data_IF_971181923002
#
_entry.id   IF_971181923002
#
_cell.length_a   1.000
_cell.length_b   1.000
_cell.length_c   1.000
_cell.angle_alpha   90.00
_cell.angle_beta   90.00
_cell.angle_gamma   90.00
#
_symmetry.space_group_name_H-M   'P 1'
#
loop_
_entity.id
_entity.type
_entity.pdbx_description
1 polymer ?
#
# COMPACT_ATOMS: atom_id res chain seq x y z
N UNK A 1 17.58 48.28 21.73
CA UNK A 1 16.03 48.37 23.10
C UNK A 1 15.17 47.18 21.94
N UNK A 2 14.81 46.11 22.58
CA UNK A 2 14.07 44.65 21.76
C UNK A 2 13.04 45.17 20.73
N UNK A 3 13.52 44.73 19.95
CA UNK A 3 12.09 43.95 18.81
C UNK A 3 12.09 43.30 18.73
N UNK A 4 10.16 42.80 19.24
CA UNK A 4 10.11 41.62 19.18
C UNK A 4 9.08 41.19 17.92
N UNK A 5 9.55 40.14 17.18
CA UNK A 5 9.01 39.86 15.94
C UNK A 5 8.32 38.94 16.18
N UNK A 6 7.00 39.20 15.78
CA UNK A 6 5.75 38.20 15.46
C UNK A 6 6.58 37.24 14.89
N UNK A 7 5.57 35.95 15.44
CA UNK A 7 5.18 34.74 14.87
C UNK A 7 5.07 34.81 13.44
N UNK A 8 6.36 34.72 12.73
CA UNK A 8 6.31 34.39 11.00
C UNK A 8 5.86 33.11 10.31
N UNK A 9 4.69 32.60 10.50
CA UNK A 9 4.41 31.73 9.68
C UNK A 9 5.61 31.32 8.54
N UNK A 10 6.60 30.71 8.02
CA UNK A 10 7.50 30.53 6.84
C UNK A 10 6.86 29.54 6.37
N UNK A 11 6.32 29.88 5.18
CA UNK A 11 5.50 28.93 4.24
C UNK A 11 6.69 28.16 3.57
N UNK A 12 6.71 27.02 3.38
CA UNK A 12 8.07 26.10 3.21
C UNK A 12 7.70 26.27 1.07
N UNK A 13 8.92 26.72 1.00
CA UNK A 13 9.20 27.36 -0.59
C UNK A 13 9.47 25.82 -1.16
N UNK A 14 8.44 25.52 -1.87
CA UNK A 14 8.32 23.84 -2.96
C UNK A 14 9.82 23.72 -3.48
N UNK A 15 10.81 22.85 -3.48
CA UNK A 15 12.07 21.73 -3.76
C UNK A 15 11.52 21.85 -5.21
N UNK A 16 11.65 22.04 -6.51
CA UNK A 16 12.17 21.14 -7.19
C UNK A 16 13.25 20.60 -8.01
N UNK A 17 12.97 19.23 -8.16
CA UNK A 17 14.41 18.31 -8.56
C UNK A 17 14.65 18.20 -9.68
N UNK A 18 15.41 18.50 -10.75
CA UNK A 18 15.69 18.48 -12.55
C UNK A 18 16.96 17.45 -12.50
N UNK A 19 17.28 17.13 -11.72
CA UNK A 19 18.78 15.83 -12.09
C UNK A 19 18.56 14.69 -10.79
N UNK A 20 19.27 13.72 -11.29
CA UNK A 20 19.29 12.70 -10.67
C UNK A 20 19.97 13.01 -9.04
N UNK A 21 19.25 12.52 -8.08
CA UNK A 21 20.07 13.05 -6.65
C UNK A 21 19.97 11.85 -5.75
N UNK A 22 20.45 12.27 -5.08
CA UNK A 22 20.85 11.20 -3.46
C UNK A 22 21.28 11.92 -2.38
N UNK A 23 20.16 11.95 -0.85
CA UNK A 23 20.40 12.01 0.07
C UNK A 23 19.04 12.15 1.16
N UNK A 24 18.99 12.98 1.94
CA UNK A 24 18.12 13.24 3.08
C UNK A 24 17.21 14.11 3.15
N UNK A 25 15.91 14.67 3.22
CA UNK A 25 14.66 15.74 3.50
C UNK A 25 14.01 15.84 4.40
N UNK A 26 13.61 16.65 5.29
CA UNK A 26 13.35 16.69 6.47
C UNK A 26 12.20 17.92 6.29
N UNK A 27 11.13 17.76 6.91
CA UNK A 27 9.97 19.01 7.30
C UNK A 27 9.60 19.47 5.32
N UNK A 28 9.49 18.75 4.34
CA UNK A 28 10.05 19.40 3.02
C UNK A 28 8.69 19.30 2.04
N UNK A 29 8.58 20.11 1.23
CA UNK A 29 7.80 20.06 0.14
C UNK A 29 7.96 19.93 -1.55
N UNK A 30 8.41 18.87 -1.90
CA UNK A 30 9.28 18.72 -3.26
C UNK A 30 8.10 18.31 -4.55
N UNK A 31 9.03 18.58 -5.33
CA UNK A 31 8.50 18.08 -6.84
C UNK A 31 9.70 17.14 -7.34
N UNK A 32 10.22 16.20 -7.45
CA UNK A 32 11.06 15.15 -8.08
C UNK A 32 10.71 15.03 -9.67
N UNK A 33 11.08 15.10 -10.64
CA UNK A 33 11.36 14.83 -11.99
C UNK A 33 11.81 14.18 -12.53
N UNK A 34 13.02 13.70 -11.97
CA UNK A 34 14.09 12.59 -12.03
C UNK A 34 14.33 11.93 -10.87
N UNK A 35 15.33 10.54 -11.50
CA UNK A 35 15.00 9.21 -10.59
C UNK A 35 15.56 10.26 -9.02
N UNK A 36 15.45 9.28 -7.85
CA UNK A 36 15.92 9.55 -6.70
C UNK A 36 16.12 8.19 -5.78
N UNK A 37 17.09 8.91 -5.17
CA UNK A 37 17.58 7.92 -4.01
C UNK A 37 17.66 8.01 -2.52
N UNK A 38 16.91 7.77 -1.81
CA UNK A 38 17.16 8.61 -0.03
C UNK A 38 15.91 8.58 0.91
N UNK A 39 16.13 9.29 1.63
CA UNK A 39 15.44 9.45 2.77
C UNK A 39 14.67 10.48 3.05
N UNK A 40 13.28 10.48 3.36
CA UNK A 40 12.45 11.92 3.66
C UNK A 40 11.36 11.53 5.10
N UNK A 41 11.24 12.43 5.91
CA UNK A 41 10.53 12.43 6.97
C UNK A 41 9.78 13.19 6.68
N UNK A 42 8.76 13.64 7.37
CA UNK A 42 7.63 14.57 7.34
C UNK A 42 7.75 15.44 6.65
N UNK A 43 7.51 15.04 5.09
CA UNK A 43 7.03 15.40 3.50
C UNK A 43 5.99 15.56 2.78
N UNK A 44 5.98 16.08 1.91
CA UNK A 44 4.62 16.12 0.71
C UNK A 44 5.00 16.27 -0.49
N UNK A 45 5.41 14.85 -1.03
CA UNK A 45 6.12 14.83 -2.13
C UNK A 45 4.81 14.63 -3.13
N UNK A 46 5.59 15.14 -4.77
CA UNK A 46 5.09 14.57 -5.87
C UNK A 46 6.33 14.00 -6.81
N UNK A 47 6.61 13.18 -7.61
CA UNK A 47 7.27 12.35 -7.89
C UNK A 47 7.07 11.68 -9.51
N UNK A 48 7.33 11.98 -10.40
CA UNK A 48 6.86 11.45 -11.86
C UNK A 48 8.07 10.74 -12.48
N UNK A 49 9.10 10.46 -11.82
CA UNK A 49 10.16 9.64 -12.20
C UNK A 49 10.46 8.36 -11.06
N UNK A 50 11.27 7.28 -11.43
CA UNK A 50 11.52 6.14 -10.31
C UNK A 50 12.16 6.75 -9.36
N UNK A 51 11.44 5.95 -8.51
CA UNK A 51 12.36 6.95 -6.98
C UNK A 51 12.26 4.95 -6.11
N UNK A 52 13.83 5.42 -5.01
CA UNK A 52 13.66 4.49 -3.90
C UNK A 52 14.07 4.82 -2.92
N UNK A 53 13.66 4.51 -1.84
CA UNK A 53 14.70 4.54 -0.49
C UNK A 53 13.25 4.37 0.82
N UNK A 54 13.48 4.91 1.77
CA UNK A 54 12.46 5.21 2.71
C UNK A 54 11.97 6.51 3.08
N UNK A 55 10.34 6.54 3.34
CA UNK A 55 9.53 7.58 3.83
C UNK A 55 9.08 7.37 5.14
N UNK A 56 9.34 8.12 6.02
CA UNK A 56 8.46 8.18 7.21
C UNK A 56 7.85 9.51 7.31
N UNK A 57 6.33 9.21 7.75
CA UNK A 57 5.28 10.49 8.10
C UNK A 57 5.29 11.11 6.57
N UNK A 58 4.86 10.97 5.72
CA UNK A 58 4.96 11.28 4.70
C UNK A 58 3.35 11.51 3.76
N UNK A 59 3.18 12.65 2.84
CA UNK A 59 1.95 12.32 2.08
C UNK A 59 2.84 12.14 0.49
N UNK A 60 2.37 11.75 -0.28
CA UNK A 60 3.27 10.77 -1.64
C UNK A 60 2.22 10.63 -3.10
N UNK A 61 2.55 11.30 -3.66
CA UNK A 61 1.65 10.76 -5.57
C UNK A 61 2.90 10.64 -5.80
N UNK A 62 3.07 9.55 -6.78
CA UNK A 62 4.27 8.65 -7.59
C UNK A 62 3.53 8.09 -8.99
N UNK A 63 4.18 8.55 -9.55
CA UNK A 63 3.23 8.31 -11.00
C UNK A 63 4.31 7.65 -12.10
N UNK A 64 5.33 6.82 -10.94
CA UNK A 64 6.38 6.25 -11.42
C UNK A 64 6.67 5.06 -10.65
N UNK A 65 7.40 4.08 -11.25
CA UNK A 65 7.76 3.07 -10.77
C UNK A 65 9.13 3.38 -9.60
N UNK A 66 8.37 2.78 -8.10
CA UNK A 66 8.79 2.49 -6.52
C UNK A 66 9.54 1.75 -6.14
N UNK A 67 10.47 1.49 -5.55
CA UNK A 67 10.96 0.90 -4.25
C UNK A 67 11.08 0.78 -3.06
N UNK A 68 10.97 0.54 -1.70
CA UNK A 68 11.87 1.17 -0.73
C UNK A 68 10.53 0.50 0.33
N UNK A 69 10.76 1.11 1.17
CA UNK A 69 10.36 1.27 2.99
C UNK A 69 9.27 2.53 3.56
N UNK A 70 8.14 2.21 3.82
CA UNK A 70 7.07 3.90 3.94
C UNK A 70 6.75 3.48 4.87
N UNK A 71 6.63 4.10 6.02
CA UNK A 71 6.23 4.13 7.60
C UNK A 71 5.46 5.30 7.56
N UNK A 72 3.83 5.38 8.41
CA UNK A 72 3.33 6.54 8.97
C UNK A 72 2.79 7.09 7.78
N UNK A 73 2.37 6.89 6.41
CA UNK A 73 2.29 7.38 4.94
C UNK A 73 1.22 7.43 4.68
N UNK A 74 0.75 8.36 3.67
CA UNK A 74 -0.95 8.47 2.70
C UNK A 74 0.04 8.48 1.43
N UNK A 75 -0.18 7.28 0.37
CA UNK A 75 0.35 7.58 -0.68
C UNK A 75 -0.43 7.23 -1.95
N UNK A 76 -0.88 8.26 -2.90
CA UNK A 76 -1.20 7.47 -4.36
C UNK A 76 -0.56 6.61 -5.21
N UNK A 77 -0.38 5.91 -6.27
CA UNK A 77 0.68 5.51 -6.73
C UNK A 77 -0.04 5.18 -8.29
N UNK A 78 0.13 5.87 -9.09
CA UNK A 78 -0.41 5.43 -10.74
C UNK A 78 0.53 4.22 -11.24
N UNK A 79 1.90 3.29 -10.67
CA UNK A 79 2.37 2.51 -11.34
C UNK A 79 3.13 1.84 -10.70
N UNK A 80 3.85 0.63 -11.10
CA UNK A 80 4.50 -0.36 -10.42
C UNK A 80 5.26 0.06 -8.63
N UNK A 81 4.87 -0.80 -7.90
CA UNK A 81 5.25 -0.71 -6.76
C UNK A 81 6.24 -2.08 -6.05
N UNK A 82 7.28 -2.00 -5.38
CA UNK A 82 7.93 -2.94 -4.76
C UNK A 82 8.21 -2.44 -3.06
N UNK A 83 8.01 -3.12 -2.67
CA UNK A 83 8.63 -2.90 -0.82
C UNK A 83 8.12 -3.23 0.24
N UNK A 84 8.26 -2.51 1.22
CA UNK A 84 7.19 -2.70 2.74
C UNK A 84 6.92 -1.53 2.87
N UNK A 85 5.29 -1.94 3.37
CA UNK A 85 4.56 -0.76 4.00
C UNK A 85 4.27 -0.98 5.38
N UNK A 86 4.35 -0.13 6.68
CA UNK A 86 3.40 -0.16 7.96
C UNK A 86 2.65 1.30 8.21
N UNK A 87 1.65 1.03 8.73
CA UNK A 87 0.93 2.19 9.27
C UNK A 87 0.78 3.22 8.09
N UNK A 88 0.21 2.51 6.96
CA UNK A 88 0.09 3.22 5.90
C UNK A 88 -1.36 3.14 5.35
N UNK A 89 -1.72 4.44 4.48
CA UNK A 89 -3.32 4.13 3.85
C UNK A 89 -2.69 4.52 2.36
N UNK A 90 -3.45 3.54 1.30
CA UNK A 90 -2.62 3.64 -0.12
C UNK A 90 -3.67 3.40 -0.97
N UNK A 91 -3.83 4.23 -2.03
CA UNK A 91 -4.43 3.82 -3.15
C UNK A 91 -3.34 3.64 -4.36
N UNK A 92 -3.60 2.59 -4.96
CA UNK A 92 -2.71 1.81 -5.70
C UNK A 92 -3.70 1.48 -7.90
N UNK A 93 -3.23 2.38 -8.76
CA UNK A 93 -3.70 2.17 -9.82
C UNK A 93 -2.95 0.47 -10.39
N UNK A 94 -2.05 0.36 -10.17
CA UNK A 94 -0.48 -0.53 -10.64
C UNK A 94 -0.62 -1.85 -10.18
N UNK A 95 0.67 -2.47 -10.37
CA UNK A 95 0.81 -3.92 -9.56
C UNK A 95 1.74 -3.33 -9.08
N UNK A 96 1.58 -4.08 -7.66
CA UNK A 96 2.05 -4.45 -6.70
C UNK A 96 2.80 -5.68 -6.16
N UNK A 97 3.72 -5.67 -5.16
CA UNK A 97 4.58 -6.64 -4.72
C UNK A 97 5.35 -6.50 -3.38
N UNK A 98 5.16 -7.15 -2.31
CA UNK A 98 5.77 -7.17 -0.85
C UNK A 98 5.35 -7.20 0.26
N UNK A 99 5.56 -6.28 1.25
CA UNK A 99 4.82 -6.69 2.90
C UNK A 99 4.23 -5.44 2.97
N UNK A 100 3.08 -5.71 3.94
CA UNK A 100 2.01 -5.19 4.62
C UNK A 100 1.89 -4.97 6.33
N UNK A 101 1.47 -4.39 6.48
CA UNK A 101 1.48 -4.03 8.43
C UNK A 101 0.40 -3.26 8.70
N UNK A 102 -0.46 -3.22 9.20
CA UNK A 102 -1.53 -2.28 9.79
C UNK A 102 -1.48 -1.24 8.74
N UNK A 103 -2.30 -1.92 7.96
CA UNK A 103 -2.33 -0.96 6.53
C UNK A 103 -3.84 -0.69 5.82
N UNK A 104 -4.47 0.07 5.15
CA UNK A 104 -5.66 0.30 4.53
C UNK A 104 -5.25 0.71 2.79
N UNK A 105 -6.01 0.14 2.19
CA UNK A 105 -5.78 -0.25 0.95
C UNK A 105 -6.74 -0.09 -0.15
N UNK A 106 -6.29 0.54 -0.93
CA UNK A 106 -7.38 0.16 -2.17
C UNK A 106 -6.10 -0.29 -3.65
N UNK A 107 -6.46 -1.53 -3.64
CA UNK A 107 -5.28 -1.68 -5.28
C UNK A 107 -6.72 -2.07 -6.59
N UNK A 108 -6.37 -1.42 -7.65
CA UNK A 108 -7.05 -1.62 -8.58
C UNK A 108 -6.67 -2.93 -10.14
N UNK A 109 -5.22 -3.10 -9.09
CA UNK A 109 -4.56 -4.04 -9.99
C UNK A 109 -4.42 -5.11 -9.61
N UNK A 110 -2.83 -6.02 -9.88
CA UNK A 110 -2.19 -7.25 -9.34
C UNK A 110 -1.25 -7.34 -8.17
N UNK A 111 -1.64 -8.43 -7.32
CA UNK A 111 -0.96 -7.84 -5.76
C UNK A 111 -0.67 -9.09 -5.79
N UNK A 112 0.83 -9.45 -5.35
CA UNK A 112 1.79 -10.53 -5.07
C UNK A 112 2.61 -10.11 -3.87
N UNK A 113 2.01 -10.77 -2.26
CA UNK A 113 2.97 -10.46 -1.02
C UNK A 113 2.61 -11.28 0.33
N UNK A 114 2.53 -9.97 1.41
CA UNK A 114 1.92 -10.78 2.86
C UNK A 114 1.67 -9.37 3.38
N UNK A 115 0.28 -10.13 3.80
CA UNK A 115 -0.49 -9.07 5.11
C UNK A 115 -0.63 -9.39 6.11
N UNK A 116 -0.11 -8.18 7.41
CA UNK A 116 -0.70 -8.61 8.60
C UNK A 116 -1.70 -7.62 9.12
N UNK A 117 -2.25 -7.83 10.01
CA UNK A 117 -3.02 -6.68 10.65
C UNK A 117 -3.63 -5.71 9.18
N UNK A 118 -4.08 -6.40 8.16
CA UNK A 118 -4.84 -5.07 7.27
C UNK A 118 -5.95 -5.27 6.62
N UNK A 119 -6.63 -3.55 6.07
CA UNK A 119 -8.31 -3.54 5.78
C UNK A 119 -8.03 -3.23 3.89
N UNK A 120 -8.68 -4.10 3.06
CA UNK A 120 -8.31 -4.17 1.97
C UNK A 120 -8.77 -4.68 1.18
N UNK A 121 -9.42 -3.57 -0.22
CA UNK A 121 -9.96 -3.88 -1.16
C UNK A 121 -9.02 -3.87 -2.57
N UNK A 122 -9.49 -4.64 -3.04
CA UNK A 122 -8.85 -5.46 -4.41
C UNK A 122 -9.34 -5.79 -5.63
N UNK A 123 -10.17 -4.90 -6.96
CA UNK A 123 -10.65 -5.46 -7.96
C UNK A 123 -9.78 -6.59 -8.78
N UNK A 124 -8.63 -6.61 -8.43
CA UNK A 124 -7.82 -7.29 -9.66
C UNK A 124 -7.43 -9.06 -8.41
N UNK A 125 -6.45 -9.76 -10.03
CA UNK A 125 -5.86 -10.83 -9.04
C UNK A 125 -4.99 -11.03 -7.72
N UNK A 126 -5.22 -11.52 -6.40
CA UNK A 126 -4.30 -11.56 -5.86
C UNK A 126 -3.45 -13.01 -5.13
N UNK A 127 -1.88 -12.86 -5.15
CA UNK A 127 -1.19 -14.01 -4.59
C UNK A 127 -0.41 -13.54 -3.40
N UNK A 128 -0.91 -14.30 -2.42
CA UNK A 128 -0.43 -14.28 -1.33
C UNK A 128 -0.90 -14.94 0.04
N UNK A 129 -0.08 -14.29 1.50
CA UNK A 129 -0.49 -14.90 2.80
C UNK A 129 -0.92 -13.83 3.28
N UNK A 130 -1.82 -13.98 4.10
CA UNK A 130 -2.75 -13.10 4.64
C UNK A 130 -2.64 -13.57 6.12
N UNK A 131 -2.87 -12.49 7.52
CA UNK A 131 -2.84 -13.04 8.61
C UNK A 131 -3.67 -11.62 9.42
N UNK A 132 -5.09 -11.77 10.21
CA UNK A 132 -5.50 -11.01 10.78
C UNK A 132 -5.86 -10.01 10.35
N UNK A 133 -5.80 -10.32 8.94
CA UNK A 133 -7.17 -9.32 7.47
C UNK A 133 -8.24 -9.31 7.48
N UNK A 134 -8.97 -8.05 7.05
CA UNK A 134 -10.47 -8.10 6.42
C UNK A 134 -9.98 -7.52 4.93
N UNK A 135 -10.58 -8.56 3.98
CA UNK A 135 -10.23 -8.64 2.48
C UNK A 135 -11.76 -8.50 2.16
N UNK A 136 -11.66 -7.70 0.78
CA UNK A 136 -12.80 -7.84 -0.52
C UNK A 136 -12.32 -7.99 -1.80
N UNK A 137 -12.23 -8.69 -2.69
CA UNK A 137 -11.88 -9.59 -3.74
C UNK A 137 -12.83 -9.06 -4.80
N UNK A 138 -12.57 -8.44 -5.78
CA UNK A 138 -13.65 -8.80 -7.18
C UNK A 138 -13.01 -9.97 -8.17
N UNK A 139 -11.57 -10.24 -8.04
CA UNK A 139 -11.49 -11.06 -8.83
C UNK A 139 -10.71 -12.60 -8.15
N UNK A 140 -9.57 -13.12 -8.73
CA UNK A 140 -9.47 -14.33 -7.90
C UNK A 140 -8.19 -14.58 -7.02
N UNK A 141 -8.46 -15.17 -6.06
CA UNK A 141 -6.90 -15.28 -4.93
C UNK A 141 -6.38 -16.59 -4.78
N UNK A 142 -5.42 -16.74 -4.65
CA UNK A 142 -4.17 -17.77 -4.66
C UNK A 142 -3.63 -17.38 -3.21
N UNK A 143 -3.31 -18.62 -2.33
CA UNK A 143 -2.54 -18.38 -1.07
C UNK A 143 -2.96 -19.05 -0.07
N UNK A 144 -2.67 -18.14 1.47
CA UNK A 144 -2.72 -18.69 2.81
C UNK A 144 -3.57 -17.48 3.34
N UNK A 145 -4.45 -17.89 4.07
CA UNK A 145 -4.89 -16.92 4.89
C UNK A 145 -5.10 -17.93 6.25
N UNK A 146 -4.85 -16.76 7.60
CA UNK A 146 -4.71 -17.30 8.91
C UNK A 146 -5.39 -16.35 9.70
N UNK A 147 -6.68 -16.29 10.58
CA UNK A 147 -7.52 -15.59 11.69
C UNK A 147 -7.66 -14.34 10.57
N UNK A 148 -8.50 -14.54 9.64
CA UNK A 148 -8.71 -13.47 8.13
C UNK A 148 -10.13 -13.74 8.05
N UNK A 149 -10.61 -12.51 7.38
CA UNK A 149 -12.28 -12.61 7.04
C UNK A 149 -12.25 -11.91 5.60
N UNK A 150 -12.45 -12.59 4.90
CA UNK A 150 -12.24 -12.45 3.18
C UNK A 150 -13.90 -12.90 3.05
N UNK A 151 -13.99 -11.82 1.87
CA UNK A 151 -15.07 -12.08 0.46
C UNK A 151 -14.23 -11.77 -1.07
N UNK A 152 -15.14 -12.78 -1.84
CA UNK A 152 -14.40 -12.97 -2.75
C UNK A 152 -14.81 -13.29 -4.55
N UNK A 153 -15.23 -12.48 -5.23
CA UNK A 153 -16.76 -12.64 -6.06
C UNK A 153 -16.32 -14.14 -7.25
N UNK A 154 -14.84 -14.31 -7.29
CA UNK A 154 -14.70 -15.29 -8.66
C UNK A 154 -14.10 -16.21 -8.07
N UNK A 155 -12.89 -16.40 -7.40
CA UNK A 155 -12.15 -17.82 -7.63
C UNK A 155 -11.32 -17.72 -6.41
N UNK A 156 -10.95 -18.93 -5.33
CA UNK A 156 -9.95 -18.90 -4.70
C UNK A 156 -9.17 -20.11 -5.27
N UNK A 157 -7.98 -20.39 -4.75
CA UNK A 157 -6.93 -21.25 -4.58
C UNK A 157 -6.05 -21.09 -3.27
N UNK A 158 -6.23 -22.29 -2.59
CA UNK A 158 -5.24 -22.33 -1.09
C UNK A 158 -5.70 -22.56 0.33
N UNK A 159 -5.53 -22.24 1.50
CA UNK A 159 -5.32 -22.99 2.92
C UNK A 159 -6.18 -21.84 3.28
N UNK A 160 -7.31 -22.23 4.33
CA UNK A 160 -7.94 -21.18 5.21
C UNK A 160 -7.87 -22.26 6.55
N UNK A 161 -7.34 -21.30 7.60
CA UNK A 161 -7.25 -21.53 8.92
C UNK A 161 -7.65 -20.62 9.58
N UNK A 162 -8.50 -20.75 10.95
CA UNK A 162 -8.96 -20.17 11.81
C UNK A 162 -9.46 -19.22 11.01
N UNK A 163 -10.51 -19.15 9.94
CA UNK A 163 -11.10 -17.92 9.05
C UNK A 163 -12.42 -18.23 8.49
N UNK A 164 -12.60 -16.97 8.26
CA UNK A 164 -14.43 -17.05 7.37
C UNK A 164 -13.73 -16.26 6.05
N UNK A 165 -14.63 -17.42 5.27
CA UNK A 165 -14.51 -16.85 3.51
C UNK A 165 -16.18 -17.02 3.14
N UNK A 166 -16.38 -16.17 2.35
CA UNK A 166 -17.44 -16.26 1.49
C UNK A 166 -17.00 -15.91 -0.12
N UNK A 167 -17.68 -16.77 -0.65
CA UNK A 167 -17.11 -16.99 -2.48
C UNK A 167 -18.08 -17.26 -3.40
N UNK A 168 -18.81 -16.49 -4.01
CA UNK A 168 -19.65 -16.67 -5.24
C UNK A 168 -19.58 -17.82 -6.15
N UNK A 169 -18.10 -17.47 -6.95
CA UNK A 169 -17.89 -18.70 -8.05
C UNK A 169 -17.17 -19.75 -7.81
N UNK A 170 -16.00 -19.89 -7.48
CA UNK A 170 -15.47 -21.16 -7.28
C UNK A 170 -14.57 -21.37 -6.04
N UNK A 171 -14.15 -22.41 -5.45
CA UNK A 171 -13.38 -22.95 -4.27
C UNK A 171 -12.34 -24.03 -4.61
N UNK A 172 -11.29 -24.05 -4.27
CA UNK A 172 -10.29 -25.18 -4.42
C UNK A 172 -9.48 -24.77 -3.09
N UNK A 173 -9.08 -26.10 -2.24
CA UNK A 173 -8.41 -25.51 -1.01
C UNK A 173 -8.74 -26.56 0.04
N UNK A 174 -7.89 -26.83 1.60
CA UNK A 174 -8.12 -26.90 2.28
C UNK A 174 -8.51 -26.05 3.05
N UNK A 175 -9.81 -26.13 4.25
CA UNK A 175 -10.17 -25.39 5.32
C UNK A 175 -9.69 -26.34 6.99
N UNK A 176 -9.05 -25.00 7.63
CA UNK A 176 -8.76 -26.12 9.18
C UNK A 176 -9.49 -24.61 10.10
N UNK A 177 -10.38 -25.53 11.09
CA UNK A 177 -11.01 -24.77 12.07
C UNK A 177 -11.97 -23.08 11.21
N UNK A 178 -12.11 -23.14 10.35
CA UNK A 178 -12.53 -22.23 9.31
C UNK A 178 -14.06 -22.31 8.92
N UNK A 179 -14.41 -21.19 8.71
CA UNK A 179 -16.26 -21.16 8.23
C UNK A 179 -16.46 -20.51 6.54
N UNK A 180 -17.06 -21.56 6.18
CA UNK A 180 -17.31 -21.13 4.60
C UNK A 180 -18.55 -21.05 3.72
N UNK A 181 -18.82 -19.90 3.56
CA UNK A 181 -19.93 -19.44 3.16
C UNK A 181 -20.12 -19.40 1.77
N UNK A 182 -20.84 -20.40 1.03
CA UNK A 182 -20.98 -20.30 -0.86
C UNK A 182 -22.14 -19.02 -0.82
N UNK A 183 -21.73 -18.30 -1.21
CA UNK A 183 -22.87 -16.82 -2.17
C UNK A 183 -23.65 -17.46 -3.18
N UNK A 184 -25.17 -17.68 -3.24
CA UNK A 184 -25.81 -18.14 -3.98
C UNK A 184 -26.93 -17.26 -4.60
N UNK A 185 -26.31 -16.35 -5.90
CA UNK A 185 -27.30 -15.34 -6.65
C UNK A 185 -28.94 -16.60 -6.61
N UNK A 186 -29.31 -15.91 -6.00
CA UNK A 186 -31.35 -16.23 -6.16
C UNK A 186 -31.67 -15.51 -7.69
#
# INVERSE_FOLDING_TARGET
MQMVLDEAYTEAVPITIEASWSGLLTESTIAIEASWSGLLTESTIAIEASWSGLLTESTIAIEASWSGLLTESTIAIEASWSGLLTESTIAIEASWSGLLTESTIAIEASWSGLLTESTIAIEASWSGLLTESTIAIEASWSGLLTESTIAIEASWSGLLTESTIAIEASWSGLLTESTFFPITLS
#
